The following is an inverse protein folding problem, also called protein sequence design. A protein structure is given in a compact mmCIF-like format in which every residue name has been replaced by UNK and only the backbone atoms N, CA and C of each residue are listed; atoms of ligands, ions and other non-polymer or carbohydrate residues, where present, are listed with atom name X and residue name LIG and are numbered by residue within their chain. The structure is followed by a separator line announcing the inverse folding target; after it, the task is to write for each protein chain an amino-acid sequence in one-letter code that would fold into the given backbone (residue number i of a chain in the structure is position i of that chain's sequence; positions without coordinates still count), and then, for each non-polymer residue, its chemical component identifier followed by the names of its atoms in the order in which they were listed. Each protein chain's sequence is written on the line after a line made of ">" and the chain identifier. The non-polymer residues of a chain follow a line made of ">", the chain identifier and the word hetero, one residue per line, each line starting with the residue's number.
data_IF_528037864192
#
_entry.id   IF_528037864192
#
_cell.length_a   1.000
_cell.length_b   1.000
_cell.length_c   1.000
_cell.angle_alpha   90.00
_cell.angle_beta   90.00
_cell.angle_gamma   90.00
#
_symmetry.space_group_name_H-M   'P 1'
#
loop_
_entity.id
_entity.type
_entity.pdbx_description
1 polymer ?
#
# COMPACT_ATOMS: atom_id res chain seq x y z
N UNK A 1 -3.96 -12.36 10.82
CA UNK A 1 -2.95 -12.88 10.63
C UNK A 1 -2.87 -14.01 11.85
N UNK A 2 -3.57 -13.78 13.01
CA UNK A 2 -3.27 -15.05 14.06
C UNK A 2 -4.12 -16.35 13.43
N UNK A 3 -5.07 -16.37 12.63
CA UNK A 3 -5.72 -17.06 12.26
C UNK A 3 -5.83 -18.08 10.94
N UNK A 4 -4.39 -17.22 10.10
CA UNK A 4 -3.89 -17.68 8.94
C UNK A 4 -2.59 -17.98 8.81
N UNK A 5 -2.49 -18.94 8.00
CA UNK A 5 -0.83 -19.44 7.27
C UNK A 5 -0.69 -18.86 6.44
N UNK A 6 0.48 -17.92 7.36
CA UNK A 6 0.73 -16.59 6.56
C UNK A 6 2.38 -16.61 6.51
N UNK A 7 3.06 -17.48 6.37
CA UNK A 7 4.50 -17.85 6.70
C UNK A 7 5.80 -16.75 6.30
N UNK A 8 4.90 -16.24 4.77
CA UNK A 8 5.79 -15.40 3.97
C UNK A 8 5.97 -13.75 5.02
N UNK A 9 4.49 -13.50 5.08
CA UNK A 9 4.63 -12.23 6.07
C UNK A 9 5.17 -12.48 7.58
N UNK A 10 4.89 -13.18 7.84
CA UNK A 10 5.73 -13.68 9.43
C UNK A 10 6.90 -13.41 8.93
N UNK A 11 7.78 -14.29 8.04
CA UNK A 11 9.24 -13.84 8.11
C UNK A 11 9.46 -12.67 7.46
N UNK A 12 8.90 -11.64 6.92
CA UNK A 12 8.87 -10.19 7.11
C UNK A 12 8.98 -9.49 8.08
N UNK A 13 7.72 -10.02 9.22
CA UNK A 13 7.72 -9.52 10.59
C UNK A 13 8.99 -9.98 11.37
N UNK A 14 9.28 -11.14 11.42
CA UNK A 14 10.42 -10.89 12.24
C UNK A 14 11.68 -10.94 11.81
N UNK A 15 11.99 -10.57 10.48
CA UNK A 15 12.87 -9.68 9.68
C UNK A 15 13.23 -8.20 9.63
N UNK A 16 12.06 -7.93 10.29
CA UNK A 16 11.88 -6.51 10.03
C UNK A 16 11.35 -5.61 10.96
N UNK A 17 10.31 -4.70 10.62
CA UNK A 17 9.72 -3.89 11.73
C UNK A 17 7.99 -4.17 11.53
N UNK A 18 7.45 -4.12 12.19
CA UNK A 18 5.65 -4.19 12.04
C UNK A 18 4.72 -3.84 12.76
N UNK A 19 3.84 -3.13 12.72
CA UNK A 19 2.66 -2.87 13.98
C UNK A 19 1.19 -3.29 13.02
N UNK A 20 0.75 -4.01 13.57
CA UNK A 20 -0.97 -4.14 13.23
C UNK A 20 -1.78 -3.53 13.70
N UNK A 21 -1.42 -2.36 13.99
CA UNK A 21 -2.59 -1.35 14.82
C UNK A 21 -2.51 -0.10 14.02
N UNK A 22 -2.21 0.55 12.62
CA UNK A 22 -1.44 0.97 12.01
C UNK A 22 -3.21 1.79 11.56
N UNK A 23 -4.01 2.85 11.93
CA UNK A 23 -5.13 3.13 12.35
C UNK A 23 -5.17 3.90 10.50
N UNK A 24 -6.63 3.24 9.98
CA UNK A 24 -7.09 4.17 8.96
C UNK A 24 -7.71 5.37 9.12
N UNK A 25 -7.47 6.36 8.06
CA UNK A 25 -8.25 7.48 8.50
C UNK A 25 -10.04 6.94 7.87
N UNK A 26 -10.97 7.82 8.35
CA UNK A 26 -12.55 7.77 8.02
C UNK A 26 -12.97 8.74 7.27
N UNK A 27 -14.10 8.09 6.00
CA UNK A 27 -14.30 6.69 6.65
C UNK A 27 -13.61 6.11 6.31
N UNK A 28 -13.44 4.68 7.06
CA UNK A 28 -12.85 3.44 6.51
C UNK A 28 -13.00 2.44 5.46
N UNK A 29 -12.80 3.44 4.02
CA UNK A 29 -13.01 3.21 2.82
C UNK A 29 -11.55 3.44 1.58
N UNK A 30 -11.90 2.40 0.35
CA UNK A 30 -10.74 2.31 -0.25
C UNK A 30 -10.42 3.78 -0.96
N UNK A 31 -10.77 4.94 -1.82
CA UNK A 31 -10.37 5.85 -2.21
C UNK A 31 -9.97 7.11 -1.13
N UNK A 32 -10.49 6.86 -0.36
CA UNK A 32 -10.24 7.62 1.06
C UNK A 32 -9.04 7.43 1.56
N UNK A 33 -8.78 5.97 1.96
CA UNK A 33 -7.28 5.70 2.51
C UNK A 33 -6.09 5.37 1.74
N UNK A 34 -6.65 4.86 0.43
CA UNK A 34 -5.80 4.73 -0.58
C UNK A 34 -5.17 6.06 -1.00
N UNK A 35 -5.51 7.30 -1.36
CA UNK A 35 -5.51 8.57 -1.12
C UNK A 35 -4.56 8.58 -0.50
N UNK A 36 -5.05 9.00 1.11
CA UNK A 36 -4.29 9.10 2.34
C UNK A 36 -3.24 8.30 2.54
N UNK A 37 -2.56 7.52 2.34
CA UNK A 37 -1.51 6.39 1.85
C UNK A 37 -0.52 6.87 0.69
N UNK A 38 -1.05 7.73 -0.43
CA UNK A 38 -0.14 8.06 -1.32
C UNK A 38 0.35 9.41 -1.07
N UNK A 39 -0.67 10.55 -0.84
CA UNK A 39 -0.88 11.64 -0.40
C UNK A 39 0.04 12.01 0.78
N UNK A 40 0.23 11.49 1.63
CA UNK A 40 0.84 11.52 3.11
C UNK A 40 -0.24 12.37 4.23
N UNK A 41 -1.56 12.71 3.71
CA UNK A 41 -2.58 13.40 4.25
C UNK A 41 -3.81 12.99 4.42
N UNK A 42 -4.64 13.57 5.19
CA UNK A 42 -6.05 12.88 5.79
C UNK A 42 -6.90 13.82 4.41
N UNK A 43 -8.34 13.55 4.42
CA UNK A 43 -8.94 13.44 3.18
C UNK A 43 -9.64 14.80 3.86
N UNK A 44 -9.56 15.62 4.66
CA UNK A 44 -9.68 16.65 4.53
C UNK A 44 -8.63 18.06 4.17
N UNK A 45 -7.34 17.33 3.60
CA UNK A 45 -6.58 18.11 2.70
C UNK A 45 -6.13 17.63 1.56
N UNK A 46 -6.04 16.37 1.18
CA UNK A 46 -6.74 15.62 -0.33
C UNK A 46 -8.06 15.69 -1.01
N UNK A 47 -8.71 15.60 -0.34
CA UNK A 47 -10.62 15.57 -1.00
C UNK A 47 -10.87 14.52 -1.14
N UNK A 48 -10.30 13.71 -1.50
CA UNK A 48 -10.86 12.24 -1.57
C UNK A 48 -11.60 11.76 -0.30
N UNK A 49 -13.09 11.87 0.06
CA UNK A 49 -13.94 11.68 0.68
C UNK A 49 -14.76 10.52 0.56
N UNK A 50 -14.93 9.64 -0.23
CA UNK A 50 -15.94 8.99 -0.25
C UNK A 50 -15.31 7.78 -1.06
N UNK A 51 -15.97 6.19 -0.82
CA UNK A 51 -15.11 5.22 -1.25
C UNK A 51 -15.12 4.84 -2.70
N UNK A 52 -15.45 5.29 -3.35
CA UNK A 52 -15.08 5.25 -4.97
C UNK A 52 -14.77 6.99 -5.35
N UNK A 53 -14.17 7.77 -4.75
CA UNK A 53 -13.42 9.15 -5.20
C UNK A 53 -13.06 9.23 -6.41
N UNK A 54 -13.85 9.90 -7.49
CA UNK A 54 -12.28 9.85 -8.88
C UNK A 54 -11.86 10.90 -9.19
N UNK A 55 -12.45 12.04 -8.38
CA UNK A 55 -12.14 13.20 -8.32
C UNK A 55 -12.40 13.63 -6.31
N UNK A 56 -11.33 14.69 -6.44
CA UNK A 56 -11.71 15.32 -4.28
C UNK A 56 -13.10 15.73 -5.12
N UNK A 57 -13.76 15.37 -3.92
CA UNK A 57 -15.69 15.84 -3.34
C UNK A 57 -15.33 17.21 -2.75
N UNK A 58 -13.73 17.37 -2.14
CA UNK A 58 -13.69 18.41 -1.43
C UNK A 58 -12.48 19.27 -2.66
N UNK A 59 -12.65 20.65 -2.52
CA UNK A 59 -10.70 20.82 -3.05
C UNK A 59 -9.59 20.98 -2.63
N UNK A 60 -8.82 19.94 -3.05
CA UNK A 60 -7.82 19.70 -2.45
C UNK A 60 -6.89 21.08 -1.94
N UNK A 61 -6.33 21.04 -0.73
CA UNK A 61 -5.95 22.19 -0.41
C UNK A 61 -4.46 22.77 -1.34
N UNK A 62 -4.07 21.49 -1.82
CA UNK A 62 -2.81 22.00 -2.93
C UNK A 62 -2.58 20.98 -4.21
N UNK A 63 -2.48 21.90 -5.39
CA UNK A 63 -1.94 20.59 -6.46
C UNK A 63 -0.96 20.87 -7.03
N UNK A 64 -0.17 19.94 -7.58
CA UNK A 64 0.87 19.89 -7.96
C UNK A 64 0.54 20.39 -9.76
N UNK A 65 1.62 20.31 -10.92
CA UNK A 65 1.45 20.99 -11.91
C UNK A 65 0.46 20.08 -12.95
N UNK A 66 0.49 18.95 -12.17
CA UNK A 66 -0.25 17.91 -13.25
C UNK A 66 -2.11 17.66 -12.95
N UNK A 67 -1.79 18.71 -11.78
CA UNK A 67 -3.55 18.81 -11.36
C UNK A 67 -3.92 18.06 -10.31
N UNK A 68 -2.97 17.27 -9.41
CA UNK A 68 -3.37 16.28 -8.58
C UNK A 68 -3.04 16.37 -7.48
N UNK A 69 -3.20 16.29 -6.10
CA UNK A 69 -2.32 16.66 -4.56
C UNK A 69 -1.05 15.79 -4.89
N UNK A 70 0.10 16.04 -4.33
CA UNK A 70 1.15 15.92 -4.08
C UNK A 70 1.50 14.28 -3.55
N UNK A 71 1.50 13.76 -4.26
CA UNK A 71 1.43 11.77 -4.54
C UNK A 71 2.95 11.84 -3.83
N UNK A 72 3.45 10.37 -3.73
CA UNK A 72 4.54 10.05 -3.49
C UNK A 72 5.34 9.43 -4.63
N UNK A 73 4.52 9.40 -5.54
CA UNK A 73 4.89 8.85 -6.96
C UNK A 73 5.66 10.05 -7.84
N UNK A 74 4.78 11.37 -7.59
CA UNK A 74 5.32 12.94 -7.66
C UNK A 74 6.25 13.29 -7.04
N UNK A 75 6.44 13.23 -6.09
CA UNK A 75 7.78 13.87 -5.02
C UNK A 75 8.88 12.71 -5.86
N UNK A 76 8.59 11.09 -5.82
CA UNK A 76 10.10 10.52 -5.89
C UNK A 76 10.45 10.86 -7.45
N UNK A 77 9.63 11.10 -8.44
CA UNK A 77 9.54 11.61 -9.54
C UNK A 77 10.39 12.80 -9.95
N UNK A 78 10.13 14.09 -9.06
CA UNK A 78 10.83 15.00 -9.16
C UNK A 78 11.98 15.36 -8.37
N UNK A 79 12.73 14.19 -7.91
CA UNK A 79 13.81 14.39 -7.67
C UNK A 79 14.68 13.31 -7.90
N UNK A 80 14.07 12.23 -8.72
CA UNK A 80 14.54 11.00 -9.65
C UNK A 80 14.04 11.38 -11.17
N UNK A 81 14.50 12.25 -11.96
CA UNK A 81 13.71 11.62 -13.06
C UNK A 81 13.16 10.79 -13.87
N UNK A 82 14.21 10.18 -13.91
CA UNK A 82 14.81 8.77 -14.64
C UNK A 82 14.21 7.45 -13.88
N UNK A 83 13.90 7.66 -12.65
CA UNK A 83 13.46 6.51 -11.80
C UNK A 83 11.91 5.45 -12.29
N UNK A 84 12.67 4.26 -12.31
CA UNK A 84 11.59 3.22 -12.91
C UNK A 84 10.45 3.12 -12.31
N UNK A 85 9.21 4.09 -12.09
CA UNK A 85 8.14 3.65 -11.35
C UNK A 85 6.97 3.29 -11.47
N UNK A 86 6.72 2.30 -10.99
CA UNK A 86 5.04 1.59 -11.39
C UNK A 86 4.34 1.18 -10.56
N UNK A 87 2.89 1.16 -10.83
CA UNK A 87 2.11 0.84 -10.08
C UNK A 87 0.86 -0.45 -11.45
N UNK A 88 0.59 -1.59 -10.68
CA UNK A 88 0.16 -2.10 -10.80
C UNK A 88 -1.26 -2.83 -9.70
N UNK A 89 -2.73 -2.85 -10.36
CA UNK A 89 -3.71 -2.94 -9.25
C UNK A 89 -4.69 -3.84 -10.11
N UNK A 90 -6.03 -5.10 -9.20
CA UNK A 90 -6.60 -4.89 -9.83
C UNK A 90 -8.14 -3.64 -9.77
N UNK A 91 -8.13 -2.97 -8.51
CA UNK A 91 -9.31 -2.49 -8.52
C UNK A 91 -9.10 -0.38 -9.00
N UNK A 92 -10.10 -0.68 -10.23
CA UNK A 92 -9.53 0.50 -11.11
C UNK A 92 -9.90 1.90 -10.56
N UNK A 93 -10.40 1.83 -9.20
CA UNK A 93 -10.13 2.95 -8.41
C UNK A 93 -9.11 3.64 -8.47
N UNK A 94 -7.92 3.13 -8.40
CA UNK A 94 -6.34 3.09 -7.70
C UNK A 94 -5.68 4.28 -8.92
N UNK A 95 -6.11 4.20 -10.14
CA UNK A 95 -5.97 4.95 -11.51
C UNK A 95 -6.41 6.46 -10.93
N UNK A 96 -7.11 7.03 -10.16
CA UNK A 96 -7.62 8.46 -9.50
C UNK A 96 -7.12 8.98 -8.50
N UNK A 97 -6.40 8.36 -7.91
CA UNK A 97 -6.01 8.27 -6.65
C UNK A 97 -3.87 8.59 -6.36
N UNK A 98 -3.15 7.99 -7.71
CA UNK A 98 -2.04 8.30 -8.26
C UNK A 98 -2.01 9.15 -9.14
N UNK A 99 -0.09 10.07 -9.00
CA UNK A 99 -0.30 11.31 -10.48
C UNK A 99 0.68 9.75 -11.70
N UNK A 100 -0.51 9.89 -12.69
CA UNK A 100 0.16 8.44 -13.56
C UNK A 100 0.89 9.36 -14.43
N UNK A 101 0.84 10.57 -14.58
CA UNK A 101 2.39 11.13 -15.12
C UNK A 101 3.91 10.99 -14.31
N UNK A 102 3.54 10.88 -13.32
CA UNK A 102 4.78 10.12 -12.67
C UNK A 102 5.23 8.41 -12.77
N UNK A 103 4.30 8.07 -13.48
CA UNK A 103 4.71 6.86 -13.75
C UNK A 103 5.25 6.17 -14.72
N UNK A 104 6.32 5.36 -14.29
CA UNK A 104 6.67 4.72 -16.02
C UNK A 104 5.76 3.55 -16.58
N UNK A 105 5.16 2.84 -15.32
CA UNK A 105 3.91 1.72 -15.45
C UNK A 105 2.84 1.76 -15.46
N UNK A 106 2.01 1.92 -15.65
CA UNK A 106 0.80 1.69 -14.80
C UNK A 106 -0.03 1.01 -15.47
N UNK A 107 -0.48 -0.41 -14.53
CA UNK A 107 -1.69 -1.22 -15.11
C UNK A 107 -2.42 -1.81 -14.09
N UNK A 108 -3.80 -1.32 -14.99
CA UNK A 108 -5.05 -2.33 -14.33
C UNK A 108 -5.01 -3.29 -14.92
N UNK A 109 -5.35 -4.55 -13.64
CA UNK A 109 -5.60 -6.32 -14.25
C UNK A 109 -6.98 -6.12 -13.99
N UNK A 110 -8.11 -6.32 -14.60
CA UNK A 110 -9.12 -6.90 -14.29
C UNK A 110 -8.95 -8.01 -13.57
N UNK A 111 -9.73 -8.25 -12.42
CA UNK A 111 -9.82 -9.29 -11.54
C UNK A 111 -10.66 -10.43 -12.40
N UNK A 112 -10.56 -11.53 -12.57
CA UNK A 112 -11.07 -12.65 -12.89
C UNK A 112 -11.59 -14.05 -11.97
N UNK A 113 -12.60 -14.14 -11.45
CA UNK A 113 -13.23 -15.14 -10.96
C UNK A 113 -12.17 -15.26 -9.29
N UNK A 114 -12.18 -13.64 -8.97
CA UNK A 114 -11.09 -13.39 -7.31
C UNK A 114 -9.72 -14.39 -7.38
N UNK A 115 -9.16 -14.30 -8.50
CA UNK A 115 -7.89 -15.00 -8.74
C UNK A 115 -6.90 -13.65 -9.24
N UNK A 116 -6.22 -13.69 -8.20
CA UNK A 116 -5.08 -12.45 -8.18
C UNK A 116 -3.83 -12.94 -8.84
N UNK A 117 -3.35 -14.33 -9.36
CA UNK A 117 -2.38 -14.75 -10.21
C UNK A 117 -1.52 -13.92 -10.89
N UNK A 118 -3.49 -12.80 -11.87
CA UNK A 118 -2.67 -11.94 -13.25
C UNK A 118 -1.50 -11.08 -12.30
N UNK A 119 -2.15 -10.02 -11.57
CA UNK A 119 -1.20 -9.32 -10.58
C UNK A 119 -0.21 -9.55 -9.98
N UNK A 120 0.22 -10.75 -9.62
CA UNK A 120 1.14 -11.43 -9.22
C UNK A 120 2.08 -11.56 -9.85
N UNK A 121 2.15 -12.30 -11.19
CA UNK A 121 2.83 -12.18 -12.69
C UNK A 121 2.91 -11.10 -13.17
N UNK A 122 2.50 -10.19 -12.91
CA UNK A 122 2.65 -8.58 -13.61
C UNK A 122 3.69 -8.09 -12.66
N UNK A 123 3.38 -7.96 -11.82
CA UNK A 123 4.33 -7.47 -10.41
C UNK A 123 5.51 -7.93 -10.61
N UNK A 124 5.79 -9.86 -10.70
CA UNK A 124 6.97 -10.46 -10.81
C UNK A 124 8.00 -10.43 -12.15
N UNK A 125 7.21 -9.92 -13.30
CA UNK A 125 7.61 -9.68 -14.75
C UNK A 125 8.28 -8.37 -14.23
N UNK A 126 7.36 -7.42 -14.33
CA UNK A 126 8.23 -5.68 -14.09
C UNK A 126 9.50 -5.76 -13.39
N UNK A 127 9.21 -6.62 -12.13
CA UNK A 127 10.55 -6.66 -11.05
C UNK A 127 11.67 -7.08 -11.82
N UNK A 128 11.64 -8.08 -12.53
CA UNK A 128 12.95 -9.09 -13.04
C UNK A 128 13.45 -8.05 -14.04
N UNK A 129 12.31 -7.63 -15.00
CA UNK A 129 12.47 -6.96 -16.17
C UNK A 129 13.16 -5.25 -15.79
N UNK A 130 12.20 -5.04 -14.93
CA UNK A 130 12.98 -3.48 -15.07
C UNK A 130 13.33 -3.04 -13.75
N UNK A 131 13.78 -3.80 -12.45
CA UNK A 131 14.40 -3.52 -10.93
C UNK A 131 13.90 -1.77 -10.61
N UNK A 132 12.37 -2.12 -10.20
CA UNK A 132 11.81 -0.07 -10.54
C UNK A 132 12.28 -0.18 -9.16
N UNK A 133 12.30 1.61 -9.16
CA UNK A 133 13.02 2.48 -8.15
C UNK A 133 11.81 2.27 -6.69
N UNK A 134 10.81 2.03 -7.12
CA UNK A 134 9.24 2.43 -6.60
C UNK A 134 8.24 1.45 -7.39
N UNK A 135 7.80 0.01 -6.85
CA UNK A 135 6.89 -0.58 -7.57
C UNK A 135 5.53 -0.39 -6.46
N UNK A 136 4.00 -0.32 -6.79
CA UNK A 136 2.84 -0.47 -5.66
C UNK A 136 2.39 -1.31 -6.44
N UNK A 137 1.82 -2.42 -5.48
CA UNK A 137 0.77 -3.73 -6.24
C UNK A 137 -0.12 -4.24 -5.47
N UNK A 138 -1.32 -3.62 -5.98
CA UNK A 138 -2.51 -3.66 -5.19
C UNK A 138 -3.80 -5.13 -5.40
N UNK A 139 -3.27 -5.75 -4.13
CA UNK A 139 -4.79 -7.03 -4.71
C UNK A 139 -5.80 -6.82 -3.79
N UNK A 140 -7.09 -6.57 -4.75
CA UNK A 140 -8.01 -6.53 -4.16
C UNK A 140 -9.27 -7.23 -3.96
N UNK A 141 -8.61 -8.93 -4.25
CA UNK A 141 -9.42 -10.20 -3.85
C UNK A 141 -9.81 -10.09 -2.76
N UNK A 142 -9.08 -9.81 -1.60
CA UNK A 142 -9.32 -10.22 -0.09
C UNK A 142 -10.53 -9.52 0.07
N UNK A 143 -10.69 -8.06 -0.66
CA UNK A 143 -12.19 -7.31 0.10
C UNK A 143 -13.23 -7.89 -0.39
N UNK A 144 -12.74 -8.42 -2.08
CA UNK A 144 -14.14 -9.00 -2.28
C UNK A 144 -14.71 -10.53 -1.96
N UNK A 145 -13.56 -10.91 -0.97
CA UNK A 145 -14.03 -12.21 -0.45
C UNK A 145 -14.76 -11.99 0.83
N UNK A 146 -14.23 -10.46 1.53
CA UNK A 146 -14.89 -9.74 2.67
C UNK A 146 -16.38 -9.69 2.34
N UNK A 147 -16.55 -8.96 1.45
CA UNK A 147 -18.38 -8.42 1.08
C UNK A 147 -18.52 -9.92 0.74
N UNK A 148 -18.28 -10.91 -0.02
CA UNK A 148 -19.01 -11.76 -0.40
C UNK A 148 -19.35 -12.88 0.61
N UNK A 149 -17.99 -13.15 1.58
CA UNK A 149 -18.55 -14.37 2.67
C UNK A 149 -18.50 -13.73 4.05
N UNK A 150 -18.08 -12.43 4.17
CA UNK A 150 -17.86 -11.80 5.24
C UNK A 150 -16.16 -12.10 5.70
N UNK A 151 -15.67 -10.45 6.16
CA UNK A 151 -14.21 -10.40 7.12
C UNK A 151 -14.63 -11.82 8.40
N UNK A 152 -13.12 -11.67 8.62
CA UNK A 152 -12.42 -13.04 9.58
C UNK A 152 -13.98 -14.29 9.77
N UNK A 153 -14.16 -14.91 8.14
CA UNK A 153 -14.32 -16.14 8.02
C UNK A 153 -13.84 -17.03 7.56
N UNK A 154 -13.62 -18.66 7.46
CA UNK A 154 -12.42 -19.52 6.61
C UNK A 154 -12.31 -18.97 5.57
N UNK A 155 -12.92 -18.61 4.37
CA UNK A 155 -12.87 -18.50 3.32
C UNK A 155 -11.99 -16.74 3.22
N UNK A 156 -12.38 -15.76 4.30
CA UNK A 156 -11.53 -14.72 3.66
C UNK A 156 -9.54 -15.06 4.53
N UNK A 157 -9.70 -16.23 5.31
CA UNK A 157 -8.23 -16.50 5.83
C UNK A 157 -7.41 -17.56 5.12
N UNK A 158 -8.22 -18.36 4.09
CA UNK A 158 -7.82 -18.99 2.62
C UNK A 158 -7.43 -18.43 1.96
N UNK A 159 -7.92 -16.73 1.46
CA UNK A 159 -7.97 -16.11 0.29
C UNK A 159 -6.66 -15.33 0.89
N UNK A 160 -6.66 -15.26 2.26
CA UNK A 160 -5.03 -14.24 2.64
C UNK A 160 -3.47 -15.10 3.00
N UNK A 161 -3.94 -16.47 2.91
CA UNK A 161 -3.06 -17.56 2.52
C UNK A 161 -2.54 -17.96 1.44
N UNK A 162 -3.49 -17.10 0.58
CA UNK A 162 -3.15 -17.41 -0.83
C UNK A 162 -2.44 -16.36 -1.12
N UNK A 163 -2.53 -15.00 -0.92
CA UNK A 163 -1.91 -13.90 -0.80
C UNK A 163 -0.49 -13.35 -0.17
N UNK A 164 -0.57 -14.52 0.66
CA UNK A 164 0.84 -14.83 1.19
C UNK A 164 1.51 -15.64 0.47
N UNK A 165 1.32 -16.20 -0.58
CA UNK A 165 1.93 -17.38 -1.42
C UNK A 165 2.29 -16.11 -2.53
N UNK A 166 1.25 -15.34 -3.11
CA UNK A 166 1.56 -14.30 -3.85
C UNK A 166 3.34 -12.97 -3.64
N UNK A 167 3.18 -12.81 -2.20
CA UNK A 167 4.15 -12.14 -1.44
C UNK A 167 5.42 -12.86 -1.57
N UNK A 168 5.30 -14.19 -1.06
CA UNK A 168 6.55 -14.84 -1.10
C UNK A 168 7.19 -15.10 -2.67
N UNK A 169 6.07 -15.26 -3.50
CA UNK A 169 6.69 -15.26 -4.86
C UNK A 169 7.18 -14.09 -5.48
N UNK A 170 6.88 -12.92 -4.87
CA UNK A 170 7.28 -11.42 -5.04
C UNK A 170 8.41 -10.91 -4.28
N UNK A 171 8.87 -11.48 -3.27
CA UNK A 171 10.14 -11.90 -2.71
C UNK A 171 11.06 -12.56 -3.73
N UNK A 172 10.89 -13.61 -3.99
CA UNK A 172 11.70 -14.56 -4.40
C UNK A 172 12.15 -13.65 -5.73
N UNK A 173 11.38 -13.03 -6.53
CA UNK A 173 11.62 -12.54 -7.99
C UNK A 173 12.35 -11.32 -7.48
N UNK A 174 12.53 -10.40 -6.28
CA UNK A 174 13.41 -9.83 -6.10
C UNK A 174 14.81 -10.51 -6.15
N UNK A 175 14.87 -11.24 -4.99
CA UNK A 175 16.08 -12.66 -4.82
C UNK A 175 16.79 -12.87 -6.52
N UNK A 176 15.73 -13.05 -7.57
CA UNK A 176 16.22 -13.71 -8.86
C UNK A 176 16.85 -12.56 -9.56
N UNK A 177 16.09 -11.11 -9.39
CA UNK A 177 16.32 -10.17 -9.69
C UNK A 177 18.10 -9.54 -9.07
N UNK A 178 18.33 -9.90 -8.23
CA UNK A 178 19.75 -9.59 -7.52
C UNK A 178 19.54 -8.24 -7.20
N UNK A 179 18.52 -7.85 -6.43
CA UNK A 179 18.12 -6.27 -5.68
C UNK A 179 17.81 -6.56 -4.48
N UNK A 180 17.37 -7.61 -3.73
CA UNK A 180 16.71 -8.18 -2.68
C UNK A 180 17.90 -7.09 -1.69
N UNK A 181 19.24 -7.30 -1.67
CA UNK A 181 19.69 -6.88 -0.23
C UNK A 181 19.60 -4.89 -0.24
N UNK A 182 19.42 -4.81 -1.61
CA UNK A 182 19.36 -3.52 -1.60
C UNK A 182 17.81 -2.76 -1.79
N UNK A 183 16.81 -3.52 -1.75
CA UNK A 183 15.14 -3.50 -1.63
C UNK A 183 14.73 -3.08 -0.18
N UNK A 184 13.38 -2.35 -0.14
CA UNK A 184 12.58 -2.60 1.04
C UNK A 184 11.25 -2.76 0.59
N UNK A 185 10.54 -3.81 1.18
CA UNK A 185 9.41 -4.39 0.68
C UNK A 185 8.38 -3.92 1.82
N UNK A 186 6.74 -3.16 1.45
CA UNK A 186 5.97 -2.71 2.84
C UNK A 186 4.55 -3.84 2.77
N UNK A 187 4.07 -4.36 3.62
CA UNK A 187 2.86 -4.86 3.34
C UNK A 187 1.99 -4.13 4.01
N UNK A 188 1.07 -3.91 3.61
CA UNK A 188 0.16 -3.06 4.40
C UNK A 188 -1.56 -3.25 4.04
N UNK A 189 -2.44 -2.38 4.20
CA UNK A 189 -3.36 -2.61 4.03
C UNK A 189 -4.15 -1.04 3.68
N UNK A 190 -5.42 -0.48 3.27
CA UNK A 190 -5.83 0.70 3.35
C UNK A 190 -6.88 0.87 4.43
N UNK A 191 -7.43 -0.47 4.36
CA UNK A 191 -8.56 -0.47 5.91
C UNK A 191 -8.97 -2.02 6.17
N UNK A 192 -9.64 -2.58 7.42
CA UNK A 192 -10.15 -3.24 7.55
C UNK A 192 -11.65 -3.30 7.18
N UNK A 193 -12.38 -4.50 7.87
CA UNK A 193 -13.52 -4.88 7.79
C UNK A 193 -14.48 -5.58 9.00
N UNK A 194 -15.72 -5.80 9.23
CA UNK A 194 -16.25 -6.10 10.00
C UNK A 194 -17.74 -6.98 9.15
N UNK A 195 -18.03 -8.21 9.15
CA UNK A 195 -18.96 -8.77 8.65
C UNK A 195 -18.84 -8.90 7.27
N UNK A 196 -19.65 -8.05 6.21
CA UNK A 196 -19.59 -7.61 5.18
C UNK A 196 -19.15 -7.21 4.33
N UNK A 197 -18.84 -5.71 5.25
CA UNK A 197 -18.32 -4.35 4.87
C UNK A 197 -17.37 -3.33 5.53
N UNK A 198 -17.34 -2.40 5.32
CA UNK A 198 -16.50 -1.51 5.86
C UNK A 198 -17.21 -0.12 5.53
N UNK A 199 -16.35 0.94 6.36
CA UNK A 199 -16.50 2.31 6.14
C UNK A 199 -16.89 3.19 7.56
N UNK A 200 -17.17 2.41 8.45
CA UNK A 200 -17.64 2.40 9.79
C UNK A 200 -16.25 3.34 10.51
N UNK A 201 -16.42 2.68 12.11
CA UNK A 201 -15.43 3.21 12.91
C UNK A 201 -15.45 2.53 13.89
N UNK A 202 -15.56 0.96 13.85
CA UNK A 202 -15.05 0.54 14.34
C UNK A 202 -13.27 -0.49 14.29
N UNK A 203 -12.72 -1.24 15.32
CA UNK A 203 -11.47 -0.79 15.12
C UNK A 203 -10.85 -2.38 14.50
N UNK A 204 -12.34 -3.04 14.04
CA UNK A 204 -11.90 -4.10 12.82
C UNK A 204 -11.93 -3.16 11.54
N UNK A 205 -12.11 -2.36 11.49
CA UNK A 205 -12.33 -1.27 9.88
C UNK A 205 -11.44 -0.53 9.94
N UNK A 206 -10.97 -0.32 11.30
CA UNK A 206 -9.58 0.95 11.29
C UNK A 206 -8.50 0.39 11.62
N UNK A 207 -8.12 -1.15 12.20
CA UNK A 207 -7.08 -1.67 11.97
C UNK A 207 -6.64 -1.94 11.49
N UNK A 208 -5.29 -1.57 10.53
CA UNK A 208 -4.50 -3.03 9.62
C UNK A 208 -3.24 -2.45 9.68
N UNK A 209 -2.21 -3.70 9.22
CA UNK A 209 -1.01 -4.07 8.93
C UNK A 209 -0.11 -2.83 8.55
N UNK A 210 1.03 -2.67 9.36
CA UNK A 210 2.49 -2.18 7.94
C UNK A 210 3.14 -2.83 8.83
N UNK A 211 3.85 -3.48 7.53
CA UNK A 211 5.01 -4.56 7.86
C UNK A 211 6.32 -3.84 6.84
N UNK A 212 7.28 -3.76 7.42
CA UNK A 212 8.47 -3.05 6.36
C UNK A 212 9.70 -4.22 7.10
N UNK A 213 10.17 -4.43 5.73
CA UNK A 213 11.52 -5.16 6.21
C UNK A 213 12.45 -4.82 4.50
N UNK A 214 13.62 -5.41 4.78
CA UNK A 214 15.27 -4.94 3.91
C UNK A 214 15.71 -4.37 4.50
N UNK A 215 16.60 -3.50 3.80
CA UNK A 215 17.89 -2.75 3.69
C UNK A 215 17.65 -1.26 4.68
N UNK A 216 18.77 -1.63 5.35
CA UNK A 216 18.73 -0.84 7.02
C UNK A 216 17.59 -0.67 7.71
N UNK A 217 15.94 -1.42 7.51
CA UNK A 217 15.12 -1.95 8.68
C UNK A 217 15.91 -2.18 9.74
N UNK A 218 15.07 -2.15 10.82
CA UNK A 218 15.38 -2.60 12.23
C UNK A 218 14.79 -4.00 12.24
N UNK A 219 15.23 -5.50 12.78
CA UNK A 219 14.39 -6.70 12.40
C UNK A 219 14.56 -6.89 13.96
N UNK A 220 12.68 -7.45 13.75
CA UNK A 220 12.07 -7.98 14.83
C UNK A 220 11.78 -6.99 15.80
N UNK A 221 11.38 -6.15 15.60
CA UNK A 221 11.02 -4.55 16.10
C UNK A 221 9.13 -4.64 15.80
N UNK A 222 8.54 -4.43 17.02
CA UNK A 222 7.39 -4.36 17.26
C UNK A 222 7.22 -2.49 16.94
N UNK A 223 6.50 -1.61 16.45
CA UNK A 223 6.62 -0.28 16.24
C UNK A 223 5.35 0.44 17.37
N UNK A 224 5.93 0.49 18.53
CA UNK A 224 4.81 1.19 19.21
C UNK A 224 4.35 2.70 19.01
N UNK A 225 4.89 3.54 18.29
CA UNK A 225 4.46 4.65 17.79
C UNK A 225 3.17 4.63 17.24
N UNK A 226 2.40 5.14 17.67
CA UNK A 226 0.95 5.10 17.01
C UNK A 226 0.91 5.94 15.10
N UNK A 227 0.58 5.26 14.57
CA UNK A 227 0.75 5.16 13.17
C UNK A 227 -0.73 4.99 12.20
N UNK A 228 -0.73 6.10 11.92
CA UNK A 228 -1.79 6.53 10.85
C UNK A 228 -1.51 6.16 9.40
N UNK A 229 -2.84 6.38 8.68
CA UNK A 229 -2.90 5.83 7.26
C UNK A 229 -1.80 6.85 6.41
N UNK A 230 -1.96 8.27 6.63
CA UNK A 230 -0.77 8.78 5.66
C UNK A 230 0.33 9.07 6.18
N UNK A 231 0.53 8.27 7.25
CA UNK A 231 2.51 8.02 7.67
C UNK A 231 3.09 7.13 7.03
N UNK A 232 2.73 6.49 5.73
CA UNK A 232 3.16 5.58 4.87
C UNK A 232 4.11 5.99 3.67
N UNK A 233 3.19 7.33 3.32
CA UNK A 233 3.89 8.09 1.82
C UNK A 233 5.14 8.73 2.84
N UNK A 234 5.32 8.86 4.25
CA UNK A 234 6.19 10.27 4.68
C UNK A 234 7.49 9.09 4.98
N UNK A 235 6.93 7.44 5.55
CA UNK A 235 7.83 6.86 5.72
C UNK A 235 8.75 6.43 4.40
N UNK A 236 7.49 5.92 3.32
CA UNK A 236 8.80 5.88 1.84
C UNK A 236 9.34 6.93 1.57
N UNK A 237 8.63 8.37 1.76
CA UNK A 237 9.69 9.79 1.90
C UNK A 237 11.07 9.96 1.94
N UNK A 238 11.25 9.06 3.83
CA UNK A 238 12.28 9.17 4.26
C UNK A 238 12.91 8.16 4.05
N UNK A 239 12.76 6.73 2.74
CA UNK A 239 13.81 6.03 2.23
C UNK A 239 14.59 6.35 1.18
N UNK A 240 13.30 7.59 0.59
CA UNK A 240 14.41 7.83 -0.90
C UNK A 240 14.96 8.99 -0.48
N UNK A 241 15.25 10.29 0.89
CA UNK A 241 15.45 11.25 1.32
C UNK A 241 15.10 11.98 1.33
N UNK A 242 13.34 11.97 0.26
CA UNK A 242 12.84 13.21 -0.17
C UNK A 242 12.03 14.09 0.96
N UNK A 243 12.41 15.18 0.93
CA UNK A 243 12.10 16.45 1.70
C UNK A 243 10.36 16.45 1.28
N UNK A 244 9.63 16.05 1.99
CA UNK A 244 8.18 15.87 2.35
C UNK A 244 7.74 17.07 1.79
N UNK A 245 6.11 17.31 0.83
CA UNK A 245 5.68 18.74 0.89
C UNK A 245 5.12 19.26 2.19
N UNK A 246 5.06 20.72 2.55
CA UNK A 246 4.56 21.07 3.58
C UNK A 246 3.04 20.73 3.84
N UNK A 247 2.43 20.36 2.76
CA UNK A 247 1.13 19.94 3.18
C UNK A 247 0.99 18.51 3.51
N UNK A 248 1.77 17.54 3.46
CA UNK A 248 1.75 16.45 3.88
C UNK A 248 2.63 16.44 5.60
N UNK A 249 0.88 15.26 6.48
CA UNK A 249 0.69 15.42 7.80
C UNK A 249 1.41 14.13 8.74
N UNK A 250 1.77 13.26 7.60
CA UNK A 250 2.53 12.21 7.52
C UNK A 250 3.70 12.17 8.32
N UNK A 251 4.26 11.62 9.25
CA UNK A 251 5.74 11.59 10.10
C UNK A 251 6.04 10.25 9.43
N UNK A 252 6.96 10.26 8.93
CA UNK A 252 8.16 9.03 8.92
C UNK A 252 8.04 8.22 10.63
N UNK A 253 7.92 6.64 10.38
CA UNK A 253 8.61 5.33 11.22
C UNK A 253 9.92 5.26 11.91
N UNK A 254 10.37 5.15 12.76
CA UNK A 254 11.48 5.48 13.48
C UNK A 254 11.99 3.96 13.05
N UNK A 255 12.13 3.43 11.66
CA UNK A 255 12.06 1.64 11.64
C UNK A 255 13.68 1.03 11.10
N UNK A 256 14.19 2.64 11.00
CA UNK A 256 15.39 2.60 10.13
C UNK A 256 16.74 2.51 11.50
N UNK A 257 17.73 1.60 11.19
CA UNK A 257 19.24 1.70 11.62
C UNK A 257 19.86 3.19 11.98
#
# INVERSE_FOLDING_TARGET
>A
MEKAQVPHIRSLMENGAYTLKKRSVLPSSSAVNWASMYMGAGPELHGYCEWGSQVPDLPSRVVNEDGIFPTIFSELRAVAPEAEIGNIYEWEGIRYLVDTLALSYDKHVVEVAQDSTAVSRFAIDYIKDKKPALVNVVFDVLDHVGHAAGHDTPAYYTKLEEIDGYVGQIVQAMKDAGIWDESIIIVTADHGGIEKGHGGRTMQEMETPFIICGKHVKKGIVIEESMMQFDVASTIASIFGIQQPQVWIGRPMPVFE
#
